data_IF_814291911054
#
_entry.id   IF_814291911054
#
_cell.length_a   1.000
_cell.length_b   1.000
_cell.length_c   1.000
_cell.angle_alpha   90.00
_cell.angle_beta   90.00
_cell.angle_gamma   90.00
#
_symmetry.space_group_name_H-M   'P 1'
#
loop_
_entity.id
_entity.type
_entity.pdbx_description
1 polymer ?
#
# COMPACT_ATOMS: atom_id res chain seq x y z
N UNK A 1 -5.45 13.12 -18.57
CA UNK A 1 -5.48 12.77 -18.29
C UNK A 1 -5.07 11.62 -18.25
N UNK A 2 -4.57 11.40 -17.65
CA UNK A 2 -4.05 11.12 -17.60
C UNK A 2 -4.75 9.34 -17.37
N UNK A 3 -5.00 9.14 -17.03
CA UNK A 3 -5.28 8.08 -16.18
C UNK A 3 -5.24 6.94 -17.08
N UNK A 4 -4.89 6.80 -18.23
CA UNK A 4 -4.52 5.73 -18.89
C UNK A 4 -3.30 5.38 -18.13
N UNK A 5 -3.24 5.85 -17.21
CA UNK A 5 -2.39 6.04 -16.41
C UNK A 5 -2.74 4.93 -15.67
N UNK A 6 -3.96 3.81 -15.17
CA UNK A 6 -4.06 2.87 -15.17
C UNK A 6 -3.16 1.64 -15.27
N UNK A 7 -2.55 1.91 -16.56
CA UNK A 7 -1.68 0.52 -16.37
C UNK A 7 -1.43 0.29 -15.14
N UNK A 8 -1.34 -1.28 -14.86
CA UNK A 8 -1.01 -1.95 -14.03
C UNK A 8 0.50 -2.02 -13.81
N UNK A 9 0.84 -1.71 -12.41
CA UNK A 9 2.46 -1.67 -12.43
C UNK A 9 2.90 -3.54 -12.61
N UNK A 10 3.73 -3.61 -13.31
CA UNK A 10 4.73 -4.45 -13.53
C UNK A 10 4.94 -4.99 -11.81
N UNK A 11 4.78 -7.34 -12.95
CA UNK A 11 5.37 -7.93 -11.84
C UNK A 11 6.75 -7.56 -10.77
N UNK A 12 7.99 -7.04 -11.40
CA UNK A 12 8.78 -6.60 -10.77
C UNK A 12 9.01 -5.48 -9.84
N UNK A 13 8.19 -4.39 -10.38
CA UNK A 13 7.99 -3.15 -9.72
C UNK A 13 6.78 -3.54 -7.64
N UNK A 14 5.98 -4.32 -8.66
CA UNK A 14 5.24 -4.86 -7.25
C UNK A 14 5.72 -5.67 -6.62
N UNK A 15 6.95 -6.78 -6.58
CA UNK A 15 7.66 -7.80 -5.87
C UNK A 15 8.93 -6.41 -5.13
N UNK A 16 9.42 -5.37 -5.76
CA UNK A 16 10.13 -4.44 -5.67
C UNK A 16 9.43 -3.84 -3.97
N UNK A 17 8.27 -3.39 -4.11
CA UNK A 17 7.46 -2.76 -2.96
C UNK A 17 7.18 -3.62 -1.52
N UNK A 18 7.14 -4.80 -2.33
CA UNK A 18 6.81 -5.51 -0.80
C UNK A 18 7.67 -6.28 -0.28
N UNK A 19 9.14 -6.41 -1.06
CA UNK A 19 10.47 -6.00 -0.98
C UNK A 19 11.13 -5.40 0.58
N UNK A 20 10.48 -3.45 -0.12
CA UNK A 20 11.09 -3.05 0.53
C UNK A 20 9.99 -2.44 2.09
N UNK A 21 8.94 -3.21 1.92
CA UNK A 21 8.20 -3.18 3.01
C UNK A 21 8.75 -4.79 4.24
N UNK A 22 9.26 -5.12 3.32
CA UNK A 22 9.23 -6.56 4.27
C UNK A 22 10.93 -6.02 4.92
N UNK A 23 11.60 -5.32 4.53
CA UNK A 23 13.00 -5.15 4.67
C UNK A 23 13.23 -4.01 5.42
N UNK A 24 11.85 -3.55 6.33
CA UNK A 24 11.91 -2.60 7.07
C UNK A 24 12.16 -1.28 6.24
N UNK A 25 11.65 -0.83 5.23
CA UNK A 25 11.73 0.54 4.32
C UNK A 25 9.89 1.04 3.87
N UNK A 26 9.54 0.89 4.78
CA UNK A 26 7.82 0.98 4.39
C UNK A 26 8.11 2.43 3.81
N UNK A 27 8.50 3.54 4.74
CA UNK A 27 8.32 4.57 3.60
C UNK A 27 8.79 4.85 2.42
N UNK A 28 10.29 4.41 2.06
CA UNK A 28 10.35 3.96 0.75
C UNK A 28 9.57 3.63 -0.30
N UNK A 29 8.80 2.40 0.29
CA UNK A 29 7.75 1.95 -0.71
C UNK A 29 6.43 2.74 -0.47
N UNK A 30 5.94 3.53 0.09
CA UNK A 30 5.16 4.59 -0.02
C UNK A 30 5.31 5.74 -1.42
N UNK A 31 7.29 6.34 -0.85
CA UNK A 31 7.09 7.28 -1.94
C UNK A 31 7.37 6.47 -3.38
N UNK A 32 8.07 5.55 -3.40
CA UNK A 32 7.56 4.79 -5.16
C UNK A 32 6.30 4.50 -5.77
N UNK A 33 5.16 4.45 -4.66
CA UNK A 33 4.36 3.83 -5.22
C UNK A 33 3.50 5.19 -5.26
N UNK A 34 3.94 6.38 -4.64
CA UNK A 34 2.98 7.80 -4.80
C UNK A 34 3.86 8.28 -5.79
N UNK A 35 4.98 7.79 -6.27
CA UNK A 35 5.52 8.59 -7.31
C UNK A 35 4.67 8.15 -8.65
N UNK A 36 5.09 6.35 -8.59
CA UNK A 36 4.17 5.41 -9.88
C UNK A 36 2.84 6.00 -10.20
N UNK A 37 2.17 6.23 -9.35
CA UNK A 37 0.70 6.83 -9.61
C UNK A 37 0.39 8.54 -9.81
N UNK A 38 1.37 9.27 -9.49
CA UNK A 38 1.37 10.49 -9.57
C UNK A 38 0.92 11.14 -8.42
N UNK A 39 0.88 10.61 -7.24
CA UNK A 39 -0.15 11.52 -6.00
C UNK A 39 0.70 11.71 -4.75
N UNK A 40 0.07 12.72 -4.06
CA UNK A 40 1.06 12.97 -2.69
C UNK A 40 1.46 11.81 -2.07
N UNK A 41 2.38 11.28 -1.08
CA UNK A 41 2.65 10.50 -0.30
C UNK A 41 2.13 10.71 1.02
N UNK A 42 1.44 9.41 1.24
CA UNK A 42 0.89 9.93 2.73
C UNK A 42 1.49 9.75 3.55
N UNK A 43 0.73 10.54 4.99
CA UNK A 43 1.85 10.57 6.40
C UNK A 43 0.94 9.14 7.02
N UNK A 44 2.13 9.27 7.66
CA UNK A 44 2.31 7.96 8.50
C UNK A 44 2.56 7.62 9.93
N UNK A 45 1.29 7.22 10.81
CA UNK A 45 1.42 7.67 12.56
C UNK A 45 1.07 6.36 12.76
N UNK A 46 1.86 6.15 14.04
CA UNK A 46 1.86 5.04 14.86
C UNK A 46 0.54 5.10 15.92
N UNK A 47 -0.53 4.70 16.07
CA UNK A 47 -1.30 4.91 17.06
C UNK A 47 -2.89 5.16 16.01
N UNK A 48 -3.50 4.37 16.81
CA UNK A 48 -5.15 3.94 16.14
C UNK A 48 -5.90 5.53 16.27
N UNK A 49 -6.72 6.05 15.59
CA UNK A 49 -8.01 6.85 16.55
C UNK A 49 -9.02 5.90 17.25
N UNK A 50 -9.47 6.23 18.22
CA UNK A 50 -10.94 5.83 19.03
C UNK A 50 -11.49 5.23 18.37
N UNK A 51 -12.25 4.92 17.24
CA UNK A 51 -12.98 4.34 16.71
C UNK A 51 -12.39 3.40 16.06
N UNK A 52 -11.02 2.95 15.51
CA UNK A 52 -10.22 1.96 15.47
C UNK A 52 -9.38 1.00 16.35
N UNK A 53 -9.64 1.76 17.60
CA UNK A 53 -8.11 1.08 18.18
C UNK A 53 -8.06 -0.72 17.94
N UNK A 54 -9.17 -1.16 17.45
CA UNK A 54 -8.86 -2.85 17.29
C UNK A 54 -8.51 -3.54 15.82
N UNK A 55 -8.32 -2.38 15.20
CA UNK A 55 -7.98 -2.45 13.75
C UNK A 55 -6.38 -2.02 13.76
N UNK A 56 -5.86 -3.15 13.08
CA UNK A 56 -4.42 -3.21 12.44
C UNK A 56 -3.53 -1.65 11.69
N UNK A 57 -4.56 -1.43 10.76
CA UNK A 57 -4.27 0.11 10.39
C UNK A 57 -5.67 0.51 9.79
N UNK A 58 -5.15 1.95 9.44
CA UNK A 58 -6.55 2.64 9.08
C UNK A 58 -6.21 3.61 8.19
N UNK A 59 -6.77 4.37 7.38
CA UNK A 59 -6.52 5.58 6.37
C UNK A 59 -7.25 6.50 6.88
N UNK A 60 -6.74 7.92 7.18
CA UNK A 60 -7.48 8.91 7.55
C UNK A 60 -7.82 9.81 6.52
N UNK A 61 -8.56 9.72 5.28
CA UNK A 61 -9.20 10.91 4.76
C UNK A 61 -8.54 12.20 4.51
N UNK A 62 -8.99 13.06 5.60
CA UNK A 62 -8.87 14.34 5.46
C UNK A 62 -7.27 14.68 6.43
N UNK A 63 -7.07 13.78 6.65
CA UNK A 63 -5.44 14.29 6.84
C UNK A 63 -4.40 13.40 6.38
N UNK A 64 -4.99 12.70 4.75
CA UNK A 64 -3.99 11.99 4.11
C UNK A 64 -3.08 11.44 5.27
N UNK A 65 -3.24 10.63 5.75
CA UNK A 65 -2.47 9.78 6.70
C UNK A 65 -2.75 8.68 6.93
N UNK A 66 -2.31 7.46 7.09
CA UNK A 66 -1.96 5.77 7.35
C UNK A 66 -1.76 6.20 8.73
N UNK A 67 -2.61 5.44 9.95
CA UNK A 67 -2.03 5.04 10.80
C UNK A 67 -2.00 3.34 10.97
N UNK A 68 -1.37 3.19 11.79
CA UNK A 68 -0.95 1.89 12.12
C UNK A 68 -1.12 1.25 13.53
N UNK A 69 -1.25 -0.04 14.16
CA UNK A 69 -1.55 0.20 15.61
C UNK A 69 -0.48 0.07 16.43
N UNK A 70 1.21 -0.31 15.95
CA UNK A 70 1.68 -0.51 16.23
C UNK A 70 3.28 -0.57 15.30
N UNK A 71 4.41 -0.10 15.41
CA UNK A 71 5.76 0.20 14.53
C UNK A 71 5.48 -0.99 13.71
N UNK A 72 5.43 -2.55 14.57
CA UNK A 72 5.61 -4.01 14.02
C UNK A 72 4.52 -3.91 12.69
N UNK A 73 3.36 -3.60 12.52
CA UNK A 73 2.74 -3.73 11.77
C UNK A 73 2.93 -2.85 10.04
N UNK A 74 4.13 -1.90 10.37
CA UNK A 74 4.17 -1.13 9.32
C UNK A 74 4.98 -1.93 8.39
N UNK A 75 5.41 -3.05 8.94
CA UNK A 75 5.99 -3.78 8.05
C UNK A 75 5.49 -5.12 7.72
N UNK A 76 3.99 -4.92 7.73
CA UNK A 76 2.98 -5.83 7.29
C UNK A 76 2.79 -5.42 5.72
N UNK A 77 3.33 -5.57 4.70
CA UNK A 77 3.07 -5.80 3.32
C UNK A 77 1.50 -5.42 2.40
N UNK A 78 0.91 -6.45 3.22
CA UNK A 78 -0.52 -6.48 3.13
C UNK A 78 -1.48 -5.23 4.14
N UNK A 79 -0.98 -4.70 4.94
CA UNK A 79 -1.44 -3.61 5.74
C UNK A 79 -1.45 -2.71 5.22
N UNK A 80 0.17 -2.32 4.70
CA UNK A 80 0.53 -0.92 4.02
C UNK A 80 0.12 -0.47 2.74
N UNK A 81 -0.37 -1.97 2.40
CA UNK A 81 -0.87 -1.97 0.87
C UNK A 81 -2.08 -1.55 0.59
N UNK A 82 -3.03 -2.37 1.68
CA UNK A 82 -4.68 -2.36 1.81
C UNK A 82 -4.77 -0.71 1.98
N UNK A 83 -4.06 0.07 3.41
CA UNK A 83 -4.35 1.71 3.63
C UNK A 83 -4.01 2.14 2.35
N UNK A 84 -2.88 1.80 1.54
CA UNK A 84 -2.53 2.76 0.38
C UNK A 84 -3.11 2.56 -0.70
N UNK A 85 -4.48 1.57 -0.59
CA UNK A 85 -5.37 1.80 -2.37
C UNK A 85 -6.20 2.82 -1.65
N UNK A 86 -6.77 2.74 -0.17
CA UNK A 86 -7.76 3.64 0.31
C UNK A 86 -7.27 5.48 0.15
N UNK A 87 -5.85 5.83 0.20
CA UNK A 87 -5.05 7.23 -0.12
C UNK A 87 -5.25 7.42 -1.57
N UNK A 88 -5.11 6.12 -2.54
CA UNK A 88 -5.00 6.36 -4.02
C UNK A 88 -6.23 6.60 -4.80
N UNK A 89 -7.25 5.74 -3.74
CA UNK A 89 -8.25 6.37 -4.74
C UNK A 89 -8.85 7.75 -4.04
N UNK A 90 -8.99 7.60 -2.53
CA UNK A 90 -9.27 9.16 -2.23
C UNK A 90 -8.64 10.53 -3.17
N UNK A 91 -7.07 10.18 -3.51
CA UNK A 91 -6.41 11.11 -4.08
C UNK A 91 -6.55 11.20 -5.46
N UNK A 92 -7.52 10.24 -6.11
CA UNK A 92 -7.69 10.51 -7.75
C UNK A 92 -8.97 10.60 -7.70
N UNK A 93 -9.65 11.39 -6.93
CA UNK A 93 -11.15 12.35 -6.68
C UNK A 93 -12.04 11.54 -6.48
N UNK A 94 -11.81 10.39 -6.08
CA UNK A 94 -13.35 9.60 -5.76
C UNK A 94 -13.15 9.22 -4.07
N UNK A 95 -14.45 8.63 -3.95
CA UNK A 95 -14.37 7.88 -2.21
C UNK A 95 -13.01 7.15 -2.40
N UNK A 96 -12.88 6.58 -1.28
CA UNK A 96 -11.83 5.91 -0.77
C UNK A 96 -12.38 4.24 -1.37
N UNK A 97 -13.08 3.91 -1.69
CA UNK A 97 -12.87 2.98 -2.48
C UNK A 97 -13.93 1.80 -1.63
N UNK A 98 -13.34 0.60 -1.42
CA UNK A 98 -14.12 -1.08 -1.09
C UNK A 98 -13.27 -1.60 -0.38
N UNK A 99 -13.61 -2.30 0.55
CA UNK A 99 -12.56 -3.18 1.59
C UNK A 99 -11.84 -4.51 0.71
N UNK A 100 -13.25 -5.23 -0.38
CA UNK A 100 -12.72 -5.92 -1.26
C UNK A 100 -11.79 -5.25 -1.90
N UNK A 101 -12.01 -4.38 -2.66
CA UNK A 101 -10.78 -3.98 -3.95
C UNK A 101 -9.64 -3.25 -3.24
N UNK A 102 -9.61 -2.86 -1.99
CA UNK A 102 -8.44 -2.71 -0.94
C UNK A 102 -7.57 -4.30 -0.96
N UNK A 103 -8.46 -5.29 -0.60
CA UNK A 103 -7.47 -6.65 -0.31
C UNK A 103 -7.55 -7.34 -2.11
N UNK A 104 -8.09 -6.79 -2.59
CA UNK A 104 -7.80 -7.23 -4.19
C UNK A 104 -6.25 -6.52 -4.52
N UNK A 105 -6.02 -5.46 -3.60
CA UNK A 105 -4.67 -4.44 -4.33
C UNK A 105 -3.97 -4.91 -3.82
N UNK A 106 -3.65 -5.70 -2.60
CA UNK A 106 -3.08 -5.88 -1.46
C UNK A 106 -2.60 -7.03 -2.22
N UNK A 107 -3.24 -7.95 -2.44
CA UNK A 107 -2.99 -9.54 -2.84
C UNK A 107 -2.34 -9.06 -3.76
N UNK A 108 -2.55 -8.61 -5.56
CA UNK A 108 -1.39 -8.52 -6.28
C UNK A 108 -0.71 -8.11 -6.12
N UNK A 109 -0.13 -7.48 -5.52
CA UNK A 109 1.11 -6.97 -4.77
C UNK A 109 2.00 -8.42 -4.41
N UNK A 110 1.65 -8.98 -3.59
CA UNK A 110 1.69 -9.46 -2.78
C UNK A 110 2.30 -11.24 -3.69
N UNK A 111 1.24 -11.38 -4.70
CA UNK A 111 1.03 -12.72 -5.37
C UNK A 111 2.60 -12.45 -6.85
N UNK A 112 2.84 -10.94 -7.00
CA UNK A 112 3.72 -10.61 -8.16
C UNK A 112 4.90 -11.20 -7.19
N UNK A 113 5.36 -10.85 -5.89
CA UNK A 113 6.53 -10.86 -5.02
C UNK A 113 6.67 -12.78 -4.98
N UNK A 114 5.70 -13.15 -4.84
CA UNK A 114 5.56 -14.62 -4.27
C UNK A 114 6.42 -15.42 -5.83
N UNK A 115 5.81 -14.46 -6.65
CA UNK A 115 6.29 -15.33 -8.42
C UNK A 115 7.40 -15.42 -8.73
N UNK A 116 8.11 -13.82 -8.37
CA UNK A 116 9.57 -14.28 -8.49
C UNK A 116 10.25 -14.43 -7.24
N UNK A 117 9.88 -14.52 -6.47
CA UNK A 117 10.88 -15.43 -5.42
C UNK A 117 10.35 -16.70 -5.98
N UNK A 118 9.86 -17.72 -6.44
CA UNK A 118 9.46 -18.84 -6.92
C UNK A 118 10.43 -18.83 -8.04
N UNK A 119 10.47 -17.67 -8.93
CA UNK A 119 11.26 -18.17 -10.21
C UNK A 119 13.17 -18.23 -9.81
N UNK A 120 13.38 -17.00 -8.92
CA UNK A 120 14.55 -17.46 -8.50
C UNK A 120 15.08 -18.33 -7.48
N UNK A 121 14.00 -18.73 -6.86
CA UNK A 121 14.48 -20.12 -6.10
C UNK A 121 14.59 -21.60 -6.80
N UNK A 122 14.60 -21.34 -7.90
CA UNK A 122 13.90 -22.66 -8.98
C UNK A 122 15.28 -22.42 -9.99
N UNK A 123 16.32 -22.02 -9.57
CA UNK A 123 17.37 -21.27 -9.44
C UNK A 123 18.84 -22.19 -8.96
#
# INVERSE_FOLDING_TARGET
MQWVLHVEPSFPFKARIVHLILFKKPEEALERLSEYYNIEVPKVKIGMPKSHVKNLGCYVAGKKTICFSNRDVLYSPYVVLHEFYHHLRTQSGKHKGTEKLADAFAKGFLEAYKELACIQNDK
#
